data_IF_440308366419
#
_entry.id   IF_440308366419
#
_cell.length_a   1.000
_cell.length_b   1.000
_cell.length_c   1.000
_cell.angle_alpha   90.00
_cell.angle_beta   90.00
_cell.angle_gamma   90.00
#
_symmetry.space_group_name_H-M   'P 1'
#
loop_
_entity.id
_entity.type
_entity.pdbx_description
1 polymer ?
#
# COMPACT_ATOMS: atom_id res chain seq x y z
N UNK A 1 33.23 5.63 -77.15
CA UNK A 1 33.16 4.18 -76.57
C UNK A 1 33.69 5.01 -75.22
N UNK A 2 32.50 4.53 -74.20
CA UNK A 2 32.48 4.32 -72.48
C UNK A 2 33.56 3.92 -71.96
N UNK A 3 33.79 4.42 -70.90
CA UNK A 3 34.62 3.60 -69.64
C UNK A 3 34.09 4.22 -68.54
N UNK A 4 33.16 4.09 -67.97
CA UNK A 4 32.50 4.38 -66.72
C UNK A 4 33.73 3.64 -65.65
N UNK A 5 34.04 3.94 -64.48
CA UNK A 5 34.62 3.56 -63.52
C UNK A 5 33.95 3.79 -62.21
N UNK A 6 33.32 2.40 -61.90
CA UNK A 6 32.66 2.53 -60.88
C UNK A 6 33.57 2.28 -59.35
N UNK A 7 33.49 3.37 -58.97
CA UNK A 7 34.11 3.92 -57.66
C UNK A 7 32.82 2.17 -56.90
N UNK A 8 33.39 1.65 -55.85
CA UNK A 8 32.88 0.99 -55.10
C UNK A 8 33.09 1.71 -53.76
N UNK A 9 32.18 2.13 -52.87
CA UNK A 9 32.51 2.84 -51.41
C UNK A 9 31.72 1.83 -50.58
N UNK A 10 32.54 0.62 -50.29
CA UNK A 10 32.41 0.06 -48.74
C UNK A 10 32.38 0.85 -47.72
N UNK A 11 31.29 0.85 -47.37
CA UNK A 11 30.50 1.61 -46.22
C UNK A 11 31.12 0.61 -45.11
N UNK A 12 31.80 1.00 -44.44
CA UNK A 12 32.66 0.28 -42.71
C UNK A 12 31.66 0.35 -41.64
N UNK A 13 29.90 -0.42 -41.70
CA UNK A 13 29.20 -0.22 -40.36
C UNK A 13 30.00 -0.48 -39.39
N UNK A 14 30.41 0.72 -38.43
CA UNK A 14 30.82 0.21 -37.51
C UNK A 14 29.87 -0.23 -36.59
N UNK A 15 29.60 -1.73 -36.26
CA UNK A 15 28.79 -1.75 -34.90
C UNK A 15 29.21 -1.60 -34.00
N UNK A 16 29.04 -0.46 -32.98
CA UNK A 16 29.21 -0.17 -31.81
C UNK A 16 28.31 -1.26 -30.66
N UNK A 17 28.56 -2.60 -30.78
CA UNK A 17 28.80 -3.34 -29.48
C UNK A 17 28.65 -2.39 -28.17
N UNK A 18 27.40 -2.27 -27.76
CA UNK A 18 27.41 -1.37 -26.59
C UNK A 18 27.28 -3.24 -25.42
N UNK A 19 28.67 -3.02 -25.20
CA UNK A 19 29.03 -4.13 -24.02
C UNK A 19 28.28 -3.87 -22.66
N UNK A 20 27.07 -4.76 -22.86
CA UNK A 20 26.17 -4.61 -21.48
C UNK A 20 26.87 -5.44 -20.46
N UNK A 21 27.31 -4.70 -19.71
CA UNK A 21 27.90 -4.81 -18.33
C UNK A 21 27.66 -6.26 -17.77
N UNK A 22 28.44 -7.17 -17.56
CA UNK A 22 27.61 -8.41 -16.93
C UNK A 22 26.79 -7.80 -15.72
N UNK A 23 25.83 -8.17 -16.02
CA UNK A 23 25.00 -8.45 -14.59
C UNK A 23 25.34 -8.18 -13.31
N UNK A 24 25.35 -7.27 -12.07
CA UNK A 24 26.26 -7.28 -11.22
C UNK A 24 25.12 -7.16 -9.96
N UNK A 25 25.40 -8.52 -8.87
CA UNK A 25 24.80 -8.56 -7.43
C UNK A 25 25.10 -7.21 -6.94
N UNK A 26 23.84 -6.12 -6.30
CA UNK A 26 23.40 -5.41 -5.85
C UNK A 26 22.57 -5.27 -4.74
N UNK A 27 22.52 -4.44 -3.80
CA UNK A 27 22.07 -4.26 -2.53
C UNK A 27 21.35 -2.55 -3.02
N UNK A 28 19.90 -2.67 -2.92
CA UNK A 28 19.11 -1.50 -3.15
C UNK A 28 18.66 -1.03 -1.63
N UNK A 29 18.69 -0.07 -0.83
CA UNK A 29 18.04 0.10 0.50
C UNK A 29 17.13 1.55 0.36
N UNK A 30 16.11 1.43 -0.08
CA UNK A 30 15.20 2.36 -0.72
C UNK A 30 14.99 3.18 1.10
N UNK A 31 14.82 2.01 2.15
CA UNK A 31 14.20 2.47 3.38
C UNK A 31 15.24 2.42 4.11
N UNK A 32 16.41 3.14 5.11
CA UNK A 32 17.54 2.66 6.09
C UNK A 32 16.63 1.58 6.93
N UNK A 33 15.59 2.18 7.41
CA UNK A 33 14.53 1.39 8.45
C UNK A 33 13.95 -0.02 8.51
N UNK A 34 14.39 -0.42 6.51
CA UNK A 34 13.69 -1.69 6.13
C UNK A 34 14.69 -2.54 6.18
N UNK A 35 14.40 -4.03 5.50
CA UNK A 35 15.06 -4.73 4.93
C UNK A 35 15.55 -4.13 3.62
N UNK A 36 16.90 -4.36 3.36
CA UNK A 36 17.02 -3.76 2.03
C UNK A 36 16.83 -5.30 0.62
N UNK A 37 16.58 -5.18 -0.51
CA UNK A 37 16.56 -5.24 -1.97
C UNK A 37 17.43 -5.95 -1.97
N UNK A 38 17.51 -7.52 -2.78
CA UNK A 38 18.87 -7.90 -3.66
C UNK A 38 18.30 -8.04 -4.99
N UNK A 39 19.29 -7.39 -5.78
CA UNK A 39 19.54 -7.45 -7.24
C UNK A 39 20.38 -7.87 -8.00
N UNK A 40 19.86 -8.83 -8.99
CA UNK A 40 20.99 -9.25 -10.16
C UNK A 40 21.22 -8.46 -11.35
N UNK A 41 21.50 -7.61 -11.71
CA UNK A 41 21.40 -6.76 -13.07
C UNK A 41 19.70 -5.92 -12.07
N UNK A 42 18.95 -6.31 -13.50
CA UNK A 42 17.40 -5.33 -12.84
C UNK A 42 16.70 -6.16 -12.40
N UNK A 43 16.76 -7.71 -12.09
CA UNK A 43 16.21 -8.93 -11.28
C UNK A 43 16.49 -8.92 -10.38
N UNK A 44 15.13 -8.46 -9.56
CA UNK A 44 14.71 -8.75 -7.94
C UNK A 44 15.33 -10.16 -7.85
N UNK A 45 16.28 -10.44 -6.43
CA UNK A 45 16.08 -11.94 -6.16
C UNK A 45 15.47 -12.54 -5.13
N UNK A 46 15.25 -13.19 -4.27
CA UNK A 46 15.16 -13.60 -3.12
C UNK A 46 16.62 -14.13 -2.69
N UNK A 47 16.80 -13.42 -1.33
CA UNK A 47 17.92 -13.83 -0.64
C UNK A 47 17.58 -14.47 0.15
N UNK A 48 18.33 -15.78 0.41
CA UNK A 48 18.69 -16.79 0.68
C UNK A 48 19.14 -16.58 2.56
N UNK A 49 18.00 -16.81 3.39
CA UNK A 49 17.99 -15.89 4.71
C UNK A 49 18.43 -17.64 5.27
N UNK A 50 19.34 -17.44 6.40
CA UNK A 50 20.05 -18.18 7.05
C UNK A 50 20.10 -18.02 8.65
N UNK A 51 19.87 -18.79 9.34
CA UNK A 51 19.95 -18.55 10.58
C UNK A 51 21.52 -18.08 11.12
N UNK A 52 21.60 -17.25 12.40
CA UNK A 52 22.74 -16.50 12.32
C UNK A 52 23.84 -17.96 12.99
N UNK A 53 25.12 -18.22 12.37
CA UNK A 53 25.92 -19.24 12.70
C UNK A 53 25.37 -20.77 12.78
N UNK A 54 24.50 -20.70 11.64
CA UNK A 54 23.51 -21.99 10.95
C UNK A 54 23.59 -22.63 9.53
N UNK A 55 23.46 -23.58 8.97
CA UNK A 55 22.42 -23.57 7.59
C UNK A 55 21.41 -23.74 7.72
N UNK A 56 20.42 -23.55 8.90
CA UNK A 56 19.06 -23.66 8.96
C UNK A 56 18.31 -22.25 8.37
N UNK A 57 17.93 -23.01 7.18
CA UNK A 57 16.71 -21.73 6.50
C UNK A 57 15.74 -20.97 7.08
N UNK A 58 15.13 -19.59 6.91
CA UNK A 58 14.77 -18.71 7.56
C UNK A 58 13.39 -18.98 6.45
N UNK A 59 11.95 -19.95 7.05
CA UNK A 59 11.30 -19.45 6.46
C UNK A 59 9.85 -18.65 6.90
N UNK A 60 8.90 -18.65 5.67
CA UNK A 60 7.94 -17.82 6.11
C UNK A 60 6.93 -18.51 7.22
N UNK A 61 7.16 -19.69 7.62
CA UNK A 61 6.79 -20.40 8.98
C UNK A 61 7.26 -20.54 9.90
N UNK A 62 8.18 -20.12 10.08
CA UNK A 62 8.70 -19.79 11.72
C UNK A 62 8.47 -18.20 11.79
N UNK A 63 8.01 -18.43 13.09
CA UNK A 63 6.98 -17.45 14.20
C UNK A 63 7.59 -16.01 13.93
N UNK A 64 8.81 -15.66 14.00
CA UNK A 64 9.65 -14.69 14.52
C UNK A 64 9.80 -13.70 12.85
N UNK A 65 10.29 -14.72 12.19
CA UNK A 65 9.82 -14.11 10.45
C UNK A 65 8.98 -13.58 10.38
N UNK A 66 7.35 -14.33 10.12
CA UNK A 66 6.18 -14.18 10.40
C UNK A 66 5.75 -12.93 10.87
N UNK A 67 6.09 -12.77 11.77
CA UNK A 67 5.75 -11.49 12.46
C UNK A 67 6.26 -10.13 12.18
N UNK A 68 8.03 -10.29 11.65
CA UNK A 68 8.57 -9.65 11.41
C UNK A 68 7.87 -8.78 9.66
N UNK A 69 7.67 -10.23 8.73
CA UNK A 69 6.84 -9.52 7.71
C UNK A 69 6.03 -9.09 7.81
N UNK A 70 4.91 -9.39 9.13
CA UNK A 70 3.84 -8.69 9.45
C UNK A 70 4.23 -6.94 9.57
N UNK A 71 5.14 -6.86 10.30
CA UNK A 71 5.47 -5.19 10.76
C UNK A 71 5.76 -4.97 9.43
N UNK A 72 6.58 -5.25 8.59
CA UNK A 72 7.13 -4.61 7.17
C UNK A 72 5.41 -4.08 6.32
N UNK A 73 4.94 -5.23 6.19
CA UNK A 73 3.93 -5.47 4.96
C UNK A 73 3.18 -4.59 5.57
N UNK A 74 2.73 -4.64 6.87
CA UNK A 74 1.51 -4.30 7.01
C UNK A 74 1.04 -3.24 7.50
N UNK A 75 2.46 -2.43 8.24
CA UNK A 75 3.04 -0.92 8.84
C UNK A 75 3.78 -0.52 8.58
N UNK A 76 4.37 -0.71 7.04
CA UNK A 76 6.02 0.08 6.83
C UNK A 76 7.18 -0.19 7.96
N UNK A 77 7.11 -0.42 8.72
CA UNK A 77 8.37 -0.48 9.48
C UNK A 77 8.74 -1.82 10.40
N UNK A 78 9.77 -2.30 10.83
CA UNK A 78 10.26 -2.69 11.39
C UNK A 78 9.71 -2.77 13.10
N UNK A 79 9.49 -4.04 13.33
CA UNK A 79 8.76 -3.95 15.02
C UNK A 79 9.39 -3.22 16.48
N UNK A 80 9.06 -3.04 17.50
CA UNK A 80 9.71 -2.34 18.24
C UNK A 80 10.18 -3.87 19.14
N UNK A 81 10.53 -4.03 20.42
CA UNK A 81 11.05 -4.83 21.37
C UNK A 81 9.62 -5.49 21.71
N UNK A 82 8.93 -4.49 22.29
CA UNK A 82 7.87 -4.97 23.36
C UNK A 82 6.76 -6.04 22.50
N UNK A 83 6.37 -5.05 21.20
CA UNK A 83 5.18 -5.97 20.51
C UNK A 83 6.11 -6.84 19.66
N UNK A 84 7.08 -7.33 19.25
CA UNK A 84 7.58 -8.15 18.44
C UNK A 84 7.41 -9.54 19.96
N UNK A 85 7.59 -9.10 20.87
CA UNK A 85 7.88 -10.26 21.75
C UNK A 85 6.70 -10.87 22.21
N UNK A 86 5.42 -9.52 22.61
CA UNK A 86 4.20 -9.80 22.61
C UNK A 86 3.49 -10.32 21.61
N UNK A 87 3.53 -10.46 20.46
CA UNK A 87 3.29 -11.18 19.05
C UNK A 87 3.73 -12.63 19.12
N UNK A 88 5.32 -12.84 19.55
CA UNK A 88 5.95 -14.34 19.96
C UNK A 88 5.14 -14.78 20.45
N UNK A 89 4.81 -14.24 21.98
CA UNK A 89 4.32 -14.81 23.04
C UNK A 89 3.09 -15.37 22.73
N UNK A 90 2.59 -14.91 21.69
CA UNK A 90 1.04 -15.68 21.38
C UNK A 90 1.23 -16.45 20.50
N UNK A 91 2.15 -16.53 19.52
CA UNK A 91 2.06 -18.03 18.61
C UNK A 91 2.71 -18.67 19.44
N UNK A 92 3.80 -18.73 20.25
CA UNK A 92 4.38 -19.58 21.15
C UNK A 92 3.32 -20.47 22.41
N UNK A 93 2.17 -19.37 23.01
CA UNK A 93 1.79 -20.25 23.63
C UNK A 93 0.67 -20.78 23.17
N UNK A 94 -0.19 -20.64 22.03
CA UNK A 94 -0.73 -21.15 21.29
C UNK A 94 -0.99 -22.02 20.89
N UNK A 95 -2.05 -23.09 21.68
CA UNK A 95 -2.17 -24.86 21.23
C UNK A 95 -2.94 -25.18 19.87
N UNK A 96 -2.48 -26.14 19.67
CA UNK A 96 -2.85 -26.64 18.37
C UNK A 96 -3.70 -26.61 17.83
N UNK A 97 -4.25 -25.78 16.41
CA UNK A 97 -5.49 -25.73 16.09
C UNK A 97 -6.61 -24.61 16.89
N UNK A 98 -5.82 -23.91 17.92
CA UNK A 98 -6.99 -22.80 18.38
C UNK A 98 -6.66 -21.51 17.53
N UNK A 99 -8.40 -21.21 17.07
CA UNK A 99 -8.62 -20.23 16.18
C UNK A 99 -7.78 -18.86 16.63
N UNK A 100 -8.31 -18.75 17.80
CA UNK A 100 -8.06 -17.33 19.04
C UNK A 100 -6.69 -17.11 19.61
N UNK A 101 -5.85 -17.76 18.58
CA UNK A 101 -4.54 -16.78 18.63
C UNK A 101 -3.51 -17.71 17.51
N UNK A 102 -3.89 -18.08 16.58
CA UNK A 102 -2.94 -18.90 15.38
C UNK A 102 -2.80 -17.18 14.42
N UNK A 103 -1.94 -17.92 13.21
CA UNK A 103 -1.07 -17.23 12.44
C UNK A 103 -1.66 -15.81 11.96
N UNK A 104 -3.30 -16.68 11.68
CA UNK A 104 -4.79 -15.98 10.61
C UNK A 104 -5.08 -14.99 11.89
N UNK A 105 -5.13 -15.05 13.14
CA UNK A 105 -5.53 -13.98 14.43
C UNK A 105 -4.25 -13.03 14.34
N UNK A 106 -2.92 -13.61 14.77
CA UNK A 106 -1.84 -12.70 14.83
C UNK A 106 -2.22 -11.87 13.65
N UNK A 107 -2.52 -12.20 12.07
CA UNK A 107 -2.57 -11.42 11.05
C UNK A 107 -3.44 -10.51 11.30
N UNK A 108 -4.65 -10.74 12.08
CA UNK A 108 -5.93 -9.89 11.76
C UNK A 108 -5.42 -9.26 12.37
N UNK A 109 -4.81 -9.28 13.69
CA UNK A 109 -4.53 -8.33 15.00
C UNK A 109 -4.12 -6.67 13.87
N UNK A 110 -2.93 -6.51 13.18
CA UNK A 110 -2.02 -6.13 12.42
C UNK A 110 -3.22 -4.92 11.57
N UNK A 111 -3.78 -5.46 10.94
CA UNK A 111 -4.94 -4.70 9.84
C UNK A 111 -6.01 -4.26 10.66
N UNK A 112 -6.39 -4.89 12.24
CA UNK A 112 -7.14 -4.47 13.19
C UNK A 112 -6.64 -3.14 14.35
N UNK A 113 -4.91 -2.98 14.02
CA UNK A 113 -4.79 -2.49 14.60
C UNK A 113 -5.01 -0.81 14.49
N UNK A 114 -4.80 -0.38 15.57
CA UNK A 114 -5.14 1.78 15.13
C UNK A 114 -4.35 1.97 14.37
N UNK A 115 -3.12 1.54 14.52
CA UNK A 115 -2.13 2.38 13.71
C UNK A 115 -2.12 1.95 12.36
N UNK A 116 -2.47 0.70 11.57
CA UNK A 116 -3.55 0.25 10.24
C UNK A 116 -4.37 1.10 10.32
N UNK A 117 -5.84 1.63 10.81
CA UNK A 117 -6.97 1.53 10.58
C UNK A 117 -6.58 3.42 10.30
N UNK A 118 -5.72 4.16 11.47
CA UNK A 118 -5.57 5.71 11.08
C UNK A 118 -4.28 6.21 10.41
N UNK A 119 -3.53 5.06 9.51
CA UNK A 119 -3.03 5.52 8.50
C UNK A 119 -3.03 4.76 7.17
N UNK A 120 -2.90 3.53 6.70
CA UNK A 120 -3.60 2.73 5.27
C UNK A 120 -4.78 3.06 4.92
N UNK A 121 -5.85 3.37 5.96
CA UNK A 121 -7.55 3.27 6.01
C UNK A 121 -7.16 4.51 5.80
N UNK A 122 -6.77 5.66 6.49
CA UNK A 122 -6.60 7.03 5.74
C UNK A 122 -6.44 7.10 4.03
N UNK A 123 -4.84 6.63 4.13
CA UNK A 123 -4.67 7.21 2.53
C UNK A 123 -5.41 6.34 1.77
N UNK A 124 -6.08 5.31 1.92
CA UNK A 124 -6.69 4.37 0.94
C UNK A 124 -8.46 5.47 0.50
N UNK A 125 -9.07 6.02 1.63
CA UNK A 125 -10.09 6.49 1.56
C UNK A 125 -9.89 8.08 0.69
N UNK A 126 -8.92 8.42 0.42
CA UNK A 126 -8.38 9.78 -0.31
C UNK A 126 -8.88 9.28 -1.54
N UNK A 127 -8.67 7.97 -2.23
CA UNK A 127 -8.26 7.30 -3.85
C UNK A 127 -9.95 7.15 -4.14
N UNK A 128 -10.43 6.74 -2.76
CA UNK A 128 -11.79 6.75 -3.22
C UNK A 128 -12.96 7.63 -3.03
N UNK A 129 -12.35 8.43 -2.38
CA UNK A 129 -13.51 9.90 -1.95
C UNK A 129 -13.17 11.03 -3.53
N UNK A 130 -11.53 11.33 -3.52
CA UNK A 130 -11.22 11.92 -5.21
C UNK A 130 -11.66 11.48 -6.28
N UNK A 131 -11.03 10.00 -6.11
CA UNK A 131 -11.55 9.49 -7.39
C UNK A 131 -12.10 8.07 -8.31
N UNK A 132 -12.66 7.62 -6.68
CA UNK A 132 -14.25 6.63 -6.94
C UNK A 132 -13.04 5.68 -7.75
N UNK A 133 -12.29 5.03 -7.20
CA UNK A 133 -11.38 3.71 -7.60
C UNK A 133 -10.42 3.46 -6.26
N UNK A 134 -10.12 2.38 -6.31
CA UNK A 134 -9.04 1.59 -5.91
C UNK A 134 -7.96 2.07 -6.01
N UNK A 135 -6.78 2.46 -5.01
CA UNK A 135 -5.71 2.42 -4.92
C UNK A 135 -4.72 1.84 -5.83
N UNK A 136 -3.94 1.83 -6.65
CA UNK A 136 -3.14 0.91 -6.91
C UNK A 136 -1.88 1.07 -6.10
N UNK A 137 -1.46 0.04 -6.42
CA UNK A 137 0.53 -0.71 -5.40
C UNK A 137 1.09 0.27 -5.27
N UNK A 138 1.46 0.60 -6.41
CA UNK A 138 2.47 1.31 -7.01
C UNK A 138 2.15 2.93 -6.32
N UNK A 139 0.94 3.19 -6.27
CA UNK A 139 0.39 4.44 -5.82
C UNK A 139 0.27 4.48 -4.00
N UNK A 140 -0.58 3.39 -3.62
CA UNK A 140 -0.66 3.33 -2.04
C UNK A 140 0.58 3.38 -1.07
N UNK A 141 1.53 2.30 -1.59
CA UNK A 141 2.48 1.74 -1.13
C UNK A 141 3.94 3.61 -0.70
N UNK A 142 3.77 3.87 -1.33
CA UNK A 142 4.97 5.46 -0.90
C UNK A 142 4.46 6.32 -0.23
N UNK A 143 2.54 6.47 -0.59
CA UNK A 143 1.96 7.29 0.17
C UNK A 143 1.96 6.81 1.70
N UNK A 144 1.32 5.42 2.12
CA UNK A 144 1.54 5.15 2.93
C UNK A 144 2.25 4.93 3.80
N UNK A 145 3.93 5.28 3.49
CA UNK A 145 5.07 5.18 3.91
C UNK A 145 5.31 6.45 4.94
N UNK A 146 4.41 7.26 3.81
CA UNK A 146 4.47 9.04 4.87
C UNK A 146 4.22 9.24 6.13
N UNK A 147 3.22 8.19 6.54
CA UNK A 147 2.55 8.01 7.68
C UNK A 147 2.87 6.74 8.71
N UNK A 148 3.87 6.12 8.01
CA UNK A 148 3.93 5.22 9.18
C UNK A 148 5.20 5.35 9.77
N UNK A 149 5.54 4.57 10.21
CA UNK A 149 6.61 4.63 11.28
C UNK A 149 6.52 5.20 12.77
N UNK A 150 7.86 5.49 13.19
CA UNK A 150 8.13 6.17 15.08
C UNK A 150 7.62 7.25 14.53
N UNK A 151 6.32 8.13 14.14
CA UNK A 151 5.97 9.10 14.71
C UNK A 151 5.31 9.19 15.77
N UNK A 152 5.39 10.49 16.28
CA UNK A 152 4.71 10.72 17.51
C UNK A 152 3.60 11.83 17.10
N UNK A 153 2.63 11.84 17.86
CA UNK A 153 1.15 12.24 17.37
C UNK A 153 1.07 13.65 16.68
N UNK A 154 2.08 14.76 16.73
CA UNK A 154 2.12 15.57 15.84
C UNK A 154 2.83 16.12 14.58
N UNK A 155 4.06 14.46 14.40
CA UNK A 155 4.31 14.40 13.41
C UNK A 155 3.68 13.78 12.38
N UNK A 156 2.92 13.01 13.10
CA UNK A 156 1.32 11.88 12.66
C UNK A 156 0.59 13.38 11.57
N UNK A 157 0.67 13.91 12.34
CA UNK A 157 -0.51 14.92 12.17
C UNK A 157 0.14 15.59 10.62
N UNK A 158 1.58 16.06 11.00
CA UNK A 158 2.17 16.58 10.26
C UNK A 158 1.93 16.00 8.73
N UNK A 159 2.46 15.06 8.90
CA UNK A 159 2.83 14.01 7.59
C UNK A 159 1.19 13.93 6.89
N UNK A 160 0.40 13.98 7.56
CA UNK A 160 -1.27 13.60 7.50
C UNK A 160 -1.53 14.55 6.11
N UNK A 161 -0.95 16.41 6.82
CA UNK A 161 -1.35 17.34 6.15
C UNK A 161 -0.69 17.43 4.78
N UNK A 162 0.53 16.94 5.14
CA UNK A 162 1.90 17.10 3.86
C UNK A 162 1.17 16.03 2.33
N UNK A 163 0.65 14.87 3.07
CA UNK A 163 0.13 14.20 2.42
C UNK A 163 -0.85 14.58 0.89
N UNK A 164 -1.89 15.62 1.72
CA UNK A 164 -3.19 16.15 1.44
C UNK A 164 -2.73 16.90 0.55
N UNK A 165 -1.55 18.01 0.78
CA UNK A 165 -1.36 18.96 0.14
C UNK A 165 -1.00 18.21 -1.33
N UNK A 166 -0.03 17.12 -0.95
CA UNK A 166 0.86 16.78 -2.31
C UNK A 166 -0.41 16.03 -3.57
N UNK A 167 -1.31 14.80 -2.46
CA UNK A 167 -2.28 14.45 -3.16
C UNK A 167 -3.14 15.53 -4.40
N UNK A 168 -3.05 16.61 -3.35
CA UNK A 168 -3.84 17.67 -4.30
C UNK A 168 -3.43 18.24 -5.26
N UNK A 169 -2.18 18.10 -5.47
CA UNK A 169 -1.02 18.94 -6.54
C UNK A 169 -1.23 17.90 -7.56
N UNK A 170 -1.95 16.46 -7.63
CA UNK A 170 -1.62 15.32 -8.82
C UNK A 170 -2.47 16.12 -9.55
N UNK A 171 -2.15 15.61 -10.97
CA UNK A 171 -2.34 16.10 -12.21
C UNK A 171 -4.01 15.88 -12.49
N UNK A 172 -4.54 13.82 -11.49
CA UNK A 172 -5.70 13.79 -11.93
C UNK A 172 -6.38 14.71 -10.51
N UNK A 173 -5.83 15.20 -9.89
CA UNK A 173 -6.93 15.93 -8.48
C UNK A 173 -7.04 16.83 -9.32
N UNK A 174 -5.88 17.78 -9.80
CA UNK A 174 -5.71 19.51 -10.25
C UNK A 174 -7.19 19.46 -11.69
N UNK A 175 -6.73 18.36 -12.45
CA UNK A 175 -7.84 17.97 -13.69
C UNK A 175 -9.42 18.07 -13.11
N UNK A 176 -10.00 17.17 -12.09
CA UNK A 176 -11.09 16.86 -11.72
C UNK A 176 -11.88 18.13 -10.53
N UNK A 177 -11.03 18.32 -10.22
CA UNK A 177 -11.24 20.07 -8.66
C UNK A 177 -11.07 21.45 -9.35
N UNK A 178 -10.17 21.90 -9.36
CA UNK A 178 -9.25 23.01 -9.92
C UNK A 178 -10.13 23.91 -10.26
N UNK A 179 -11.08 23.22 -11.25
CA UNK A 179 -12.15 24.23 -12.39
C UNK A 179 -13.65 24.51 -11.42
N UNK A 180 -13.50 24.12 -10.37
CA UNK A 180 -14.48 23.72 -9.41
C UNK A 180 -14.18 25.02 -8.51
N UNK A 181 -14.55 26.34 -8.63
CA UNK A 181 -14.65 27.60 -7.46
C UNK A 181 -15.28 27.86 -6.83
N UNK A 182 -16.74 27.26 -7.17
CA UNK A 182 -17.91 27.44 -6.42
C UNK A 182 -17.74 26.51 -5.02
N UNK A 183 -18.05 26.96 -3.74
CA UNK A 183 -17.72 26.07 -2.75
C UNK A 183 -18.79 24.92 -2.75
N UNK A 184 -19.80 24.82 -2.73
CA UNK A 184 -21.18 23.99 -3.22
C UNK A 184 -20.78 23.09 -4.36
N UNK A 185 -19.65 23.35 -5.75
CA UNK A 185 -19.48 22.60 -6.20
C UNK A 185 -18.60 21.23 -6.17
N UNK A 186 -17.45 22.01 -5.57
CA UNK A 186 -16.55 21.42 -4.83
C UNK A 186 -16.81 20.02 -4.04
N UNK A 187 -17.76 20.71 -2.92
CA UNK A 187 -17.83 19.91 -2.00
C UNK A 187 -18.78 18.71 -2.47
N UNK A 188 -20.17 19.28 -3.13
CA UNK A 188 -20.71 17.95 -3.99
C UNK A 188 -20.31 17.15 -5.07
N UNK A 189 -18.86 17.47 -5.98
CA UNK A 189 -18.51 16.81 -6.48
C UNK A 189 -17.50 15.72 -5.72
N UNK A 190 -16.93 15.90 -4.25
CA UNK A 190 -16.16 15.30 -3.50
C UNK A 190 -17.44 13.92 -3.18
N UNK A 191 -17.79 14.56 -2.60
CA UNK A 191 -19.40 14.01 -2.09
C UNK A 191 -19.74 12.26 -2.59
N UNK A 192 -19.97 13.22 -4.47
CA UNK A 192 -20.64 12.14 -5.27
C UNK A 192 -19.63 11.53 -5.28
N UNK A 193 -18.53 11.79 -5.74
CA UNK A 193 -17.43 10.60 -6.03
C UNK A 193 -17.21 10.02 -4.87
N UNK A 194 -17.08 9.92 -3.58
CA UNK A 194 -17.38 9.53 -2.74
C UNK A 194 -18.35 8.50 -2.38
N UNK A 195 -19.40 9.05 -3.38
CA UNK A 195 -20.73 8.34 -3.15
C UNK A 195 -21.39 7.84 -2.12
N UNK A 196 -21.23 8.90 -1.30
CA UNK A 196 -22.05 8.86 -0.11
C UNK A 196 -23.00 9.93 0.52
N UNK A 197 -23.71 10.04 1.48
CA UNK A 197 -24.58 10.75 1.57
C UNK A 197 -23.63 11.54 2.76
N UNK A 198 -23.55 12.92 3.17
CA UNK A 198 -22.90 13.22 4.72
C UNK A 198 -23.80 14.27 5.31
N UNK A 199 -24.38 14.29 6.30
CA UNK A 199 -24.93 14.93 6.86
C UNK A 199 -24.72 16.26 7.28
N UNK A 200 -23.28 15.94 7.07
CA UNK A 200 -22.21 17.61 7.42
C UNK A 200 -22.29 18.10 5.93
N UNK A 201 -22.62 17.85 5.00
CA UNK A 201 -22.64 18.27 3.57
C UNK A 201 -22.59 19.86 3.70
N UNK A 202 -23.86 20.33 4.40
CA UNK A 202 -24.46 22.30 4.19
C UNK A 202 -23.12 22.90 5.06
N UNK A 203 -23.08 22.30 5.96
CA UNK A 203 -21.55 23.23 7.08
C UNK A 203 -20.28 23.35 6.60
N UNK A 204 -20.13 21.81 5.76
CA UNK A 204 -19.09 22.02 4.88
C UNK A 204 -18.43 23.03 3.92
N UNK A 205 -19.82 23.30 2.90
CA UNK A 205 -19.98 24.25 1.67
C UNK A 205 -19.81 25.30 2.64
N UNK A 206 -20.82 25.78 3.57
CA UNK A 206 -20.36 27.27 4.46
C UNK A 206 -19.38 27.44 5.07
N UNK A 207 -18.44 26.27 5.51
CA UNK A 207 -17.56 26.87 6.20
C UNK A 207 -16.19 27.36 5.29
N UNK A 208 -16.65 26.41 3.68
CA UNK A 208 -15.36 26.98 2.91
C UNK A 208 -15.83 27.94 1.91
N UNK A 209 -17.41 28.50 1.88
CA UNK A 209 -17.32 29.75 1.43
C UNK A 209 -16.92 31.07 2.43
N UNK A 210 -17.00 30.71 3.66
CA UNK A 210 -16.41 31.57 4.63
C UNK A 210 -15.33 31.81 4.55
N UNK A 211 -14.09 30.96 4.06
CA UNK A 211 -13.16 30.74 4.74
C UNK A 211 -12.37 30.35 5.58
N UNK A 212 -13.33 29.71 6.68
CA UNK A 212 -13.54 28.87 8.03
C UNK A 212 -12.55 27.58 7.63
N UNK A 213 -12.83 26.90 6.58
CA UNK A 213 -12.03 25.79 5.84
C UNK A 213 -10.99 26.02 4.75
N UNK A 214 -10.43 25.54 4.37
CA UNK A 214 -9.28 25.56 3.12
C UNK A 214 -10.18 24.37 2.09
N UNK A 215 -10.12 23.63 1.16
CA UNK A 215 -10.05 22.99 0.29
C UNK A 215 -9.58 21.21 0.75
N UNK A 216 -8.41 21.77 1.26
CA UNK A 216 -7.86 20.29 1.74
C UNK A 216 -8.37 19.89 3.11
N UNK A 217 -8.59 20.92 4.12
CA UNK A 217 -9.67 20.88 5.19
C UNK A 217 -10.86 19.65 4.87
N UNK A 218 -11.72 20.34 3.79
CA UNK A 218 -12.52 19.76 3.33
C UNK A 218 -12.49 18.49 2.71
N UNK A 219 -11.63 18.48 2.34
CA UNK A 219 -11.17 16.82 1.58
C UNK A 219 -10.71 15.43 2.77
N UNK A 220 -10.07 16.44 3.65
CA UNK A 220 -10.03 15.62 5.02
C UNK A 220 -11.30 15.52 5.61
N UNK A 221 -11.70 16.52 5.75
CA UNK A 221 -13.48 16.19 6.72
C UNK A 221 -13.82 14.91 5.56
N UNK A 222 -14.51 15.23 4.77
CA UNK A 222 -15.26 14.08 3.55
C UNK A 222 -14.56 12.78 4.15
N UNK A 223 -13.21 12.74 3.12
CA UNK A 223 -12.40 11.38 3.46
C UNK A 223 -12.12 10.40 4.72
N UNK A 224 -12.45 11.35 6.37
CA UNK A 224 -12.36 10.39 7.07
C UNK A 224 -13.82 10.43 7.96
N UNK A 225 -15.04 10.86 7.08
CA UNK A 225 -16.19 10.71 7.69
C UNK A 225 -16.83 8.87 8.17
N UNK A 226 -17.50 9.09 8.99
CA UNK A 226 -18.33 8.03 9.44
C UNK A 226 -18.59 7.25 8.21
N UNK A 227 -19.33 7.88 7.36
CA UNK A 227 -19.86 7.42 6.07
C UNK A 227 -19.14 6.69 4.95
N UNK A 228 -18.09 7.66 5.12
CA UNK A 228 -16.45 7.00 3.98
C UNK A 228 -15.91 6.09 4.41
N UNK A 229 -15.66 5.80 5.93
CA UNK A 229 -14.95 4.53 6.26
C UNK A 229 -16.46 3.54 6.32
N UNK A 230 -17.44 3.78 6.60
CA UNK A 230 -18.22 2.28 6.86
C UNK A 230 -18.43 1.67 5.53
N UNK A 231 -18.67 2.80 4.41
CA UNK A 231 -18.59 2.15 2.89
C UNK A 231 -17.58 1.56 2.55
N UNK A 232 -16.37 2.10 3.00
CA UNK A 232 -15.40 1.43 2.13
C UNK A 232 -14.07 0.66 3.19
N UNK A 233 -14.81 0.17 4.01
CA UNK A 233 -14.17 -0.52 4.68
C UNK A 233 -13.79 -2.04 4.56
N UNK A 234 -14.90 -2.74 4.30
CA UNK A 234 -14.73 -3.98 3.66
C UNK A 234 -13.68 -3.85 2.34
N UNK A 235 -13.98 -3.06 1.02
CA UNK A 235 -13.36 -2.96 0.12
C UNK A 235 -12.22 -2.60 0.19
N UNK A 236 -11.65 -1.54 1.21
CA UNK A 236 -10.35 -1.51 1.91
C UNK A 236 -9.36 -2.52 2.26
N UNK A 237 -9.97 -3.30 3.10
CA UNK A 237 -9.42 -4.83 3.95
C UNK A 237 -9.10 -5.74 2.63
N UNK A 238 -10.23 -5.89 1.54
CA UNK A 238 -10.13 -7.04 0.78
C UNK A 238 -8.24 -6.15 0.16
N UNK A 239 -8.44 -5.25 -0.38
CA UNK A 239 -7.22 -4.58 -0.84
C UNK A 239 -5.97 -4.30 -0.58
N UNK A 240 -6.34 -4.16 1.27
CA UNK A 240 -4.89 -4.52 1.78
C UNK A 240 -4.51 -5.58 1.77
N UNK A 241 -5.07 -7.03 1.72
CA UNK A 241 -5.00 -8.00 1.51
C UNK A 241 -4.01 -8.30 0.18
N UNK A 242 -4.26 -7.57 -1.10
CA UNK A 242 -3.56 -7.81 -1.77
C UNK A 242 -2.37 -7.40 -1.92
N UNK A 243 -2.03 -5.86 -1.22
CA UNK A 243 -0.81 -5.04 -1.43
C UNK A 243 0.18 -5.59 -0.23
N UNK A 244 -0.29 -5.72 0.87
CA UNK A 244 0.31 -6.38 1.86
C UNK A 244 0.62 -7.75 1.39
N UNK A 245 0.16 -8.57 1.18
CA UNK A 245 0.80 -9.80 1.32
C UNK A 245 1.18 -10.00 0.02
N UNK A 246 0.41 -9.61 -0.94
CA UNK A 246 1.21 -10.68 -2.67
C UNK A 246 1.86 -9.12 -3.22
N UNK A 247 2.08 -8.15 -2.70
CA UNK A 247 2.80 -6.92 -2.76
C UNK A 247 2.82 -6.15 -4.46
N UNK A 248 0.90 -6.45 -5.14
CA UNK A 248 0.77 -6.55 -6.26
C UNK A 248 -0.54 -5.82 -6.18
N UNK A 249 -1.26 -4.99 -7.40
CA UNK A 249 -2.02 -4.32 -7.99
C UNK A 249 -3.73 -5.76 -7.62
N UNK A 250 -4.78 -5.34 -6.91
CA UNK A 250 -5.58 -6.37 -6.45
C UNK A 250 -6.31 -6.52 -8.35
N UNK A 251 -6.55 -8.10 -8.53
CA UNK A 251 -7.00 -8.60 -9.86
C UNK A 251 -8.99 -8.63 -9.61
N UNK A 252 -9.23 -8.91 -10.83
CA UNK A 252 -10.92 -8.98 -10.91
C UNK A 252 -11.39 -9.55 -9.73
N UNK A 253 -10.99 -10.21 -9.08
CA UNK A 253 -11.59 -11.53 -7.56
C UNK A 253 -11.32 -10.52 -6.63
N UNK A 254 -10.99 -9.84 -6.25
CA UNK A 254 -11.42 -8.65 -5.23
C UNK A 254 -12.82 -8.76 -5.06
N UNK A 255 -13.38 -8.63 -5.89
CA UNK A 255 -15.10 -7.95 -6.09
C UNK A 255 -16.12 -9.33 -5.32
N UNK A 256 -15.33 -10.54 -5.93
CA UNK A 256 -15.48 -11.85 -5.40
C UNK A 256 -15.49 -12.02 -3.62
N UNK A 257 -14.18 -11.45 -3.56
CA UNK A 257 -13.85 -11.21 -2.27
C UNK A 257 -15.05 -10.40 -1.45
N UNK A 258 -15.42 -9.26 -1.87
CA UNK A 258 -16.14 -8.04 -0.99
C UNK A 258 -17.50 -9.11 -0.87
N UNK A 259 -17.64 -9.81 -2.04
CA UNK A 259 -19.10 -9.97 -1.95
C UNK A 259 -19.00 -11.50 -1.11
N UNK A 260 -18.01 -12.33 -0.68
CA UNK A 260 -17.77 -13.02 0.32
C UNK A 260 -18.05 -12.45 2.12
N UNK A 261 -16.99 -11.30 1.48
CA UNK A 261 -17.00 -10.81 3.30
C UNK A 261 -18.09 -9.99 3.37
N UNK A 262 -19.43 -9.61 2.66
CA UNK A 262 -20.73 -9.01 2.67
C UNK A 262 -21.85 -10.18 3.42
N UNK A 263 -21.46 -11.51 2.53
CA UNK A 263 -21.99 -12.51 2.48
C UNK A 263 -21.80 -13.73 3.86
N UNK A 264 -20.78 -13.74 4.54
CA UNK A 264 -20.32 -13.92 5.98
C UNK A 264 -20.19 -13.45 7.04
N UNK A 265 -21.12 -12.19 6.92
CA UNK A 265 -20.75 -11.00 7.90
C UNK A 265 -19.56 -10.43 8.37
N UNK A 266 -18.71 -10.15 7.88
CA UNK A 266 -17.62 -9.54 7.51
C UNK A 266 -16.53 -10.55 8.08
N UNK A 267 -16.61 -12.17 8.33
CA UNK A 267 -15.80 -12.86 8.98
C UNK A 267 -14.01 -12.44 8.26
N UNK A 268 -13.53 -11.83 8.60
CA UNK A 268 -12.63 -11.76 8.30
C UNK A 268 -11.15 -12.65 8.17
N UNK A 269 -11.20 -14.09 8.88
CA UNK A 269 -10.35 -14.96 8.78
C UNK A 269 -10.51 -16.21 7.48
N UNK A 270 -11.87 -15.85 7.26
CA UNK A 270 -11.54 -17.08 5.26
C UNK A 270 -10.93 -16.46 4.47
N UNK A 271 -11.16 -14.75 4.35
CA UNK A 271 -10.21 -13.83 3.71
C UNK A 271 -8.38 -13.99 3.90
N UNK A 272 -7.77 -13.47 5.55
CA UNK A 272 -6.55 -13.78 5.72
C UNK A 272 -6.41 -15.10 5.56
N UNK A 273 -6.83 -16.18 6.23
CA UNK A 273 -6.21 -17.59 5.23
C UNK A 273 -6.19 -18.14 3.95
N UNK A 274 -6.89 -17.29 3.01
CA UNK A 274 -7.23 -17.32 2.07
C UNK A 274 -5.63 -16.82 1.07
N UNK A 275 -4.82 -15.69 1.61
CA UNK A 275 -4.16 -15.36 1.27
C UNK A 275 -2.91 -15.28 2.26
N UNK A 276 -3.03 -15.87 3.47
CA UNK A 276 -1.53 -16.12 4.24
C UNK A 276 -1.23 -17.40 4.26
N UNK A 277 -2.07 -18.17 3.51
CA UNK A 277 -1.60 -19.75 3.01
C UNK A 277 -1.72 -19.78 1.46
N UNK A 278 -1.94 -18.68 0.99
CA UNK A 278 -1.29 -18.77 -0.23
C UNK A 278 0.08 -19.34 -1.05
N UNK A 279 0.45 -20.01 -1.90
CA UNK A 279 1.21 -20.47 -2.64
C UNK A 279 2.09 -19.00 -3.20
N UNK A 280 1.33 -18.14 -3.74
CA UNK A 280 2.00 -16.32 -4.14
C UNK A 280 2.61 -15.87 -2.72
N UNK A 281 1.97 -15.59 -2.09
CA UNK A 281 2.13 -15.29 -0.60
C UNK A 281 3.95 -15.81 -0.30
N UNK A 282 3.77 -17.54 -0.07
CA UNK A 282 4.59 -18.29 0.39
C UNK A 282 6.11 -17.95 -0.53
N UNK A 283 5.54 -18.05 -1.62
CA UNK A 283 6.85 -17.59 -3.27
C UNK A 283 7.62 -16.05 -3.44
N UNK A 284 6.87 -15.31 -1.87
CA UNK A 284 7.77 -14.22 -1.72
C UNK A 284 9.26 -14.44 -0.79
N UNK A 285 9.45 -15.33 -0.73
CA UNK A 285 10.31 -15.73 0.39
C UNK A 285 11.15 -16.85 -0.05
#
# INVERSE_FOLDING_TARGET
MKFAITLLLVALTAVTAFGQSAPTLRIVTEDPNLPSELFYGDIKVKPLRLRPGTNTRITIDDSDFFIQQHYIDFLGRMPEPGGFQGWMNVLNSCAPNNPACDRVEVSAGFFRSPEFQDRGYFIYRFYSTSFARIPLFAEFVPDRKRVSGFQSDAQLEASKVAFISDFMARAEFKNKYDSLTDPAAYVNALVSTAGVTLPSKQALIDDLAAGRKSRAQVLRTVSESGEVYQKYYNEAFVIMQYHGYLHRDADISYKNWIETMNQNGGDYRVMINGFVNSLEYRNRF
#
